data_IF_185435645742
#
_entry.id   IF_185435645742
#
_cell.length_a   1.000
_cell.length_b   1.000
_cell.length_c   1.000
_cell.angle_alpha   90.00
_cell.angle_beta   90.00
_cell.angle_gamma   90.00
#
_symmetry.space_group_name_H-M   'P 1'
#
loop_
_entity.id
_entity.type
_entity.pdbx_description
1 polymer ?
#
# COMPACT_ATOMS: atom_id res chain seq x y z
N UNK A 1 10.59 14.36 -7.46
CA UNK A 1 11.19 14.81 -7.84
C UNK A 1 12.77 15.51 -8.50
N UNK A 2 13.30 15.29 -7.11
CA UNK A 2 14.97 15.73 -6.66
C UNK A 2 15.66 14.81 -7.05
N UNK A 3 15.51 13.32 -7.15
CA UNK A 3 16.27 12.50 -7.13
C UNK A 3 16.23 11.86 -8.91
N UNK A 4 14.86 12.44 -9.58
CA UNK A 4 14.71 12.36 -11.22
C UNK A 4 15.12 10.57 -11.98
N UNK A 5 14.77 9.83 -11.00
CA UNK A 5 15.23 8.21 -11.40
C UNK A 5 14.88 7.41 -10.23
N UNK A 6 14.34 6.47 -10.17
CA UNK A 6 14.75 5.01 -9.13
C UNK A 6 16.02 4.93 -8.67
N UNK A 7 16.80 4.60 -9.35
CA UNK A 7 17.98 4.27 -9.19
C UNK A 7 18.87 5.54 -8.44
N UNK A 8 18.42 6.96 -8.81
CA UNK A 8 19.39 7.64 -7.99
C UNK A 8 18.05 8.01 -6.39
N UNK A 9 17.35 7.63 -6.43
CA UNK A 9 16.52 7.13 -4.98
C UNK A 9 17.32 5.94 -4.63
N UNK A 10 17.86 4.94 -4.65
CA UNK A 10 18.39 3.65 -4.32
C UNK A 10 19.68 4.10 -3.69
N UNK A 11 20.28 5.22 -4.36
CA UNK A 11 21.83 5.40 -4.11
C UNK A 11 21.67 6.27 -2.91
N UNK A 12 20.37 7.53 -2.99
CA UNK A 12 20.65 8.01 -1.53
C UNK A 12 20.00 7.19 -0.49
N UNK A 13 19.21 6.16 -0.84
CA UNK A 13 18.83 5.96 0.35
C UNK A 13 19.97 4.77 0.58
N UNK A 14 20.98 4.41 -0.29
CA UNK A 14 21.91 3.15 0.00
C UNK A 14 22.96 4.20 1.02
N UNK A 15 22.87 5.41 0.97
CA UNK A 15 23.87 6.30 2.47
C UNK A 15 23.61 5.84 3.85
N UNK A 16 23.18 5.30 4.13
CA UNK A 16 22.33 4.44 5.54
C UNK A 16 23.57 3.42 5.44
N UNK A 17 24.13 2.90 4.42
CA UNK A 17 25.15 2.05 4.79
C UNK A 17 26.89 2.32 4.89
N UNK A 18 27.02 3.60 4.66
CA UNK A 18 27.82 4.29 5.29
C UNK A 18 28.46 4.09 6.30
N UNK A 19 27.25 4.25 7.37
CA UNK A 19 27.68 4.37 8.85
C UNK A 19 27.04 2.87 9.87
N UNK A 20 26.79 2.00 8.67
CA UNK A 20 26.13 0.82 9.23
C UNK A 20 27.36 0.02 9.77
N UNK A 21 26.94 -0.45 11.54
CA UNK A 21 28.68 -1.30 11.79
C UNK A 21 29.13 -2.66 11.34
N UNK A 22 29.65 -3.15 11.07
CA UNK A 22 29.87 -4.63 10.28
C UNK A 22 29.52 -5.45 11.58
N UNK A 23 28.89 -6.61 10.50
CA UNK A 23 27.95 -7.42 10.77
C UNK A 23 26.67 -7.31 11.56
N UNK A 24 26.37 -6.11 11.09
CA UNK A 24 24.78 -5.35 10.78
C UNK A 24 24.02 -6.28 10.37
N UNK A 25 22.28 -6.84 11.04
CA UNK A 25 21.80 -7.25 10.52
C UNK A 25 20.67 -6.25 9.69
N UNK A 26 20.75 -6.65 8.09
CA UNK A 26 20.20 -5.60 7.29
C UNK A 26 18.82 -6.87 6.32
N UNK A 27 17.82 -6.41 6.36
CA UNK A 27 16.66 -6.86 5.84
C UNK A 27 16.15 -5.74 4.69
N UNK A 28 15.45 -6.78 3.44
CA UNK A 28 15.14 -6.01 3.07
C UNK A 28 13.66 -6.64 1.71
N UNK A 29 13.62 -5.76 0.97
CA UNK A 29 12.07 -6.17 0.23
C UNK A 29 12.44 -6.65 -0.77
N UNK A 30 12.58 -7.86 -0.68
CA UNK A 30 13.30 -9.04 -2.54
C UNK A 30 12.51 -9.00 -3.34
N UNK A 31 11.46 -8.83 -3.09
CA UNK A 31 10.70 -8.39 -4.32
C UNK A 31 10.70 -7.07 -5.13
N UNK A 32 11.19 -6.33 -4.25
CA UNK A 32 11.68 -5.07 -5.47
C UNK A 32 13.22 -5.29 -6.07
N UNK A 33 13.02 -5.11 -7.31
CA UNK A 33 14.24 -5.51 -8.31
C UNK A 33 15.38 -4.63 -8.23
N UNK A 34 15.29 -3.36 -7.82
CA UNK A 34 16.24 -2.19 -7.35
C UNK A 34 17.37 -2.57 -6.05
N UNK A 35 16.34 -2.57 -4.70
CA UNK A 35 16.86 -3.51 -3.73
C UNK A 35 17.64 -4.55 -3.80
N UNK A 36 16.92 -5.64 -4.59
CA UNK A 36 17.83 -7.03 -4.78
C UNK A 36 18.80 -6.78 -5.96
N UNK A 37 19.07 -5.46 -6.18
CA UNK A 37 20.79 -5.88 -6.32
C UNK A 37 21.55 -5.53 -5.65
N UNK A 38 21.27 -4.83 -3.93
CA UNK A 38 22.38 -5.03 -3.13
C UNK A 38 22.97 -5.91 -2.74
N UNK A 39 22.63 -6.92 -2.51
CA UNK A 39 23.03 -8.27 -2.09
C UNK A 39 24.27 -8.68 -3.15
N UNK A 40 25.79 -8.64 -2.70
CA UNK A 40 26.91 -8.96 -3.15
C UNK A 40 27.86 -7.85 -3.45
N UNK A 41 26.83 -6.72 -3.70
CA UNK A 41 27.44 -5.69 -4.23
C UNK A 41 27.81 -4.83 -2.71
N UNK A 42 27.31 -4.52 -1.67
CA UNK A 42 27.82 -4.38 -0.40
C UNK A 42 28.04 -5.56 0.62
N UNK A 43 28.89 -5.53 1.48
CA UNK A 43 29.53 -5.97 2.65
C UNK A 43 28.50 -6.48 3.73
N UNK A 44 27.45 -7.09 3.55
CA UNK A 44 26.40 -7.16 4.44
C UNK A 44 26.20 -8.35 3.97
N UNK A 45 25.56 -8.92 4.89
CA UNK A 45 24.41 -10.12 4.73
C UNK A 45 22.97 -10.01 5.09
N UNK A 46 22.49 -9.85 3.40
CA UNK A 46 21.10 -9.15 3.28
C UNK A 46 20.14 -10.63 3.65
N UNK A 47 19.23 -10.41 4.45
CA UNK A 47 18.07 -10.94 4.49
C UNK A 47 16.82 -10.65 3.73
N UNK A 48 16.34 -11.11 2.91
CA UNK A 48 15.60 -11.27 1.73
C UNK A 48 13.83 -11.24 2.00
N UNK A 49 12.68 -10.55 2.42
CA UNK A 49 11.36 -10.75 2.57
C UNK A 49 10.42 -10.45 1.24
N UNK A 50 9.51 -11.41 1.01
CA UNK A 50 8.45 -11.19 0.23
C UNK A 50 7.56 -12.45 -0.16
N UNK A 51 6.76 -12.21 -1.25
CA UNK A 51 5.91 -13.36 -1.88
C UNK A 51 7.12 -14.03 -2.97
N UNK A 52 8.02 -13.76 -3.49
CA UNK A 52 8.75 -14.23 -4.71
C UNK A 52 8.83 -15.24 -4.16
N UNK A 53 9.56 -16.15 -5.12
CA UNK A 53 10.46 -17.79 -4.74
C UNK A 53 11.67 -17.62 -4.49
N UNK A 54 12.56 -17.93 -3.60
CA UNK A 54 13.90 -18.08 -3.25
C UNK A 54 14.44 -16.97 -2.45
N UNK A 55 13.35 -16.27 -1.38
CA UNK A 55 13.53 -15.67 -0.82
C UNK A 55 13.69 -16.06 1.07
N UNK A 56 14.35 -15.50 1.72
CA UNK A 56 14.41 -15.81 3.55
C UNK A 56 13.44 -15.81 3.63
N UNK A 57 12.66 -14.74 4.00
CA UNK A 57 11.24 -15.28 4.52
C UNK A 57 9.69 -14.83 3.16
N UNK A 58 8.92 -15.66 3.66
CA UNK A 58 8.23 -15.62 2.49
C UNK A 58 6.37 -15.45 3.21
N UNK A 59 5.68 -14.86 2.53
CA UNK A 59 4.24 -15.03 2.89
C UNK A 59 3.47 -16.01 1.62
N UNK A 60 2.88 -16.78 2.28
CA UNK A 60 2.36 -18.24 1.08
C UNK A 60 0.97 -17.74 1.47
N UNK A 61 -0.08 -18.10 1.07
CA UNK A 61 -1.40 -18.55 1.83
C UNK A 61 -1.67 -17.27 1.72
N UNK A 62 -2.14 -16.04 1.55
CA UNK A 62 -2.41 -14.60 2.03
C UNK A 62 -4.28 -14.95 1.55
N UNK A 63 -5.01 -14.77 3.03
CA UNK A 63 -6.70 -14.76 2.68
C UNK A 63 -6.97 -13.08 3.21
N UNK A 64 -7.90 -12.51 2.44
CA UNK A 64 -8.85 -11.11 3.59
C UNK A 64 -9.70 -11.76 3.48
N UNK A 65 -10.22 -11.42 4.86
CA UNK A 65 -11.67 -11.62 5.04
C UNK A 65 -12.61 -10.54 4.69
N UNK A 66 -12.29 -9.42 3.58
CA UNK A 66 -12.60 -8.40 3.01
C UNK A 66 -13.42 -7.32 4.26
N UNK A 67 -13.10 -7.69 5.13
CA UNK A 67 -13.61 -6.36 6.38
C UNK A 67 -12.29 -5.62 7.06
N UNK A 68 -11.41 -6.37 7.61
CA UNK A 68 -10.58 -5.56 8.70
C UNK A 68 -9.16 -6.53 8.52
N UNK A 69 -8.71 -7.86 8.18
CA UNK A 69 -7.84 -8.82 8.79
C UNK A 69 -7.64 -9.08 7.33
N UNK A 70 -6.22 -10.08 7.33
CA UNK A 70 -6.10 -11.29 6.61
C UNK A 70 -5.01 -11.81 7.10
N UNK A 71 -5.10 -12.87 6.57
CA UNK A 71 -4.01 -14.19 7.03
C UNK A 71 -3.08 -14.69 6.12
N UNK A 72 -1.74 -15.22 6.50
CA UNK A 72 -0.94 -15.86 6.30
C UNK A 72 -0.78 -16.66 6.63
N UNK A 73 0.30 -17.90 6.10
CA UNK A 73 1.45 -18.56 6.49
C UNK A 73 2.93 -17.95 6.07
N UNK A 74 3.64 -17.16 7.35
CA UNK A 74 5.00 -16.87 7.40
C UNK A 74 6.09 -18.06 7.06
N UNK A 75 6.55 -17.87 6.07
CA UNK A 75 7.98 -19.07 5.62
C UNK A 75 9.19 -18.48 6.06
N UNK A 76 10.03 -18.89 6.90
CA UNK A 76 11.04 -18.53 7.33
C UNK A 76 12.62 -19.52 7.04
N UNK A 77 13.64 -19.25 7.06
CA UNK A 77 14.52 -20.54 7.05
C UNK A 77 14.61 -21.39 7.67
N UNK A 78 13.97 -21.36 9.13
CA UNK A 78 13.74 -22.65 10.05
C UNK A 78 12.70 -23.31 9.90
N UNK A 79 11.51 -22.34 10.15
CA UNK A 79 9.96 -22.95 10.58
C UNK A 79 8.94 -22.48 9.67
N UNK A 80 7.41 -22.40 9.45
CA UNK A 80 6.61 -22.17 9.13
C UNK A 80 5.30 -21.82 10.45
N UNK A 81 4.95 -20.62 10.10
CA UNK A 81 3.79 -20.28 11.26
C UNK A 81 2.85 -19.43 10.74
N UNK A 82 1.58 -19.26 11.16
CA UNK A 82 0.33 -18.58 10.65
C UNK A 82 0.26 -17.45 11.79
N UNK A 83 -0.06 -16.48 10.78
CA UNK A 83 -0.18 -14.82 11.36
C UNK A 83 -1.31 -14.18 10.87
N UNK A 84 -2.24 -13.76 12.13
CA UNK A 84 -3.35 -12.57 11.22
C UNK A 84 -2.58 -11.34 11.95
N UNK A 85 -2.99 -10.55 10.12
CA UNK A 85 -2.53 -8.82 10.23
C UNK A 85 -4.09 -8.22 10.07
N UNK A 86 -3.93 -7.01 11.03
CA UNK A 86 -5.27 -6.59 11.47
C UNK A 86 -5.11 -5.55 10.80
N UNK A 87 -4.92 -5.55 8.76
CA UNK A 87 -5.05 -4.28 8.36
C UNK A 87 -5.50 -5.24 6.89
N UNK A 88 -5.62 -4.25 6.01
CA UNK A 88 -5.93 -4.61 4.47
C UNK A 88 -4.94 -4.48 2.99
N UNK A 89 -4.68 -5.02 2.75
CA UNK A 89 -3.98 -4.99 1.12
C UNK A 89 -2.64 -5.74 1.46
N UNK A 90 -2.39 -6.15 0.61
CA UNK A 90 -1.77 -7.34 -0.28
C UNK A 90 -0.28 -7.12 0.45
N UNK A 91 0.61 -5.43 0.44
CA UNK A 91 1.48 -4.97 0.60
C UNK A 91 1.25 -5.06 1.81
N UNK A 92 1.16 -5.05 3.14
CA UNK A 92 1.24 -5.82 4.65
C UNK A 92 1.80 -6.89 4.62
N UNK A 93 2.15 -7.70 3.66
CA UNK A 93 3.03 -8.49 4.04
C UNK A 93 4.40 -8.37 4.17
N UNK A 94 4.67 -7.36 3.35
CA UNK A 94 6.21 -7.15 3.62
C UNK A 94 6.89 -6.46 4.96
N UNK A 95 5.98 -5.62 6.25
CA UNK A 95 5.91 -5.52 7.30
C UNK A 95 6.27 -6.57 8.43
N UNK A 96 5.49 -7.76 8.10
CA UNK A 96 5.23 -8.96 8.52
C UNK A 96 5.79 -9.19 8.32
N UNK A 97 6.66 -9.32 7.27
CA UNK A 97 7.65 -10.36 7.22
C UNK A 97 9.10 -9.80 7.59
N UNK A 98 8.79 -8.59 7.70
CA UNK A 98 10.15 -8.06 8.26
C UNK A 98 10.56 -7.80 9.38
N UNK A 99 9.23 -7.72 10.24
CA UNK A 99 8.83 -7.86 11.68
C UNK A 99 9.07 -9.45 12.19
N UNK A 100 8.43 -10.37 11.19
CA UNK A 100 9.14 -11.52 11.78
C UNK A 100 10.76 -11.93 11.66
N UNK A 101 11.49 -11.33 10.63
CA UNK A 101 12.68 -11.52 10.70
C UNK A 101 13.26 -10.74 11.65
N UNK A 102 13.18 -9.50 12.21
CA UNK A 102 13.66 -9.00 12.73
C UNK A 102 13.04 -9.37 14.37
N UNK A 103 12.28 -9.95 14.69
CA UNK A 103 11.65 -10.29 15.77
C UNK A 103 12.78 -12.03 15.68
N UNK A 104 12.69 -12.93 14.82
CA UNK A 104 13.52 -14.02 15.43
C UNK A 104 15.09 -13.46 15.26
N UNK A 105 15.58 -12.60 14.48
CA UNK A 105 16.95 -12.61 15.02
C UNK A 105 17.02 -12.01 15.97
N UNK A 106 16.11 -11.18 16.96
CA UNK A 106 16.25 -10.96 18.85
C UNK A 106 15.71 -11.93 19.70
N UNK A 107 15.64 -12.95 18.90
CA UNK A 107 15.33 -14.45 19.91
C UNK A 107 13.61 -14.65 20.56
N UNK A 108 12.78 -13.68 19.13
CA UNK A 108 11.52 -13.87 20.10
C UNK A 108 11.05 -15.64 19.26
N UNK A 109 10.22 -15.87 20.32
CA UNK A 109 9.14 -16.77 19.43
C UNK A 109 8.27 -16.80 18.24
N UNK A 110 8.15 -17.82 17.89
CA UNK A 110 6.84 -17.66 16.57
C UNK A 110 5.20 -17.15 17.16
N UNK A 111 5.08 -17.22 17.78
CA UNK A 111 3.91 -17.00 19.13
C UNK A 111 4.43 -15.28 19.14
N UNK A 112 5.42 -15.14 20.17
CA UNK A 112 5.63 -13.64 20.21
C UNK A 112 5.20 -12.97 18.78
N UNK A 113 6.06 -13.49 17.89
CA UNK A 113 5.70 -12.57 16.77
C UNK A 113 4.46 -12.44 16.25
N UNK A 114 3.93 -13.62 16.10
CA UNK A 114 2.48 -13.36 15.74
C UNK A 114 1.35 -13.00 16.54
N UNK A 115 1.88 -12.71 17.77
CA UNK A 115 0.90 -11.50 18.98
C UNK A 115 0.80 -10.23 18.30
N UNK A 116 2.47 -10.19 18.05
CA UNK A 116 2.89 -9.08 17.92
C UNK A 116 2.31 -8.15 17.00
N UNK A 117 2.36 -9.16 15.56
CA UNK A 117 1.84 -8.64 14.30
C UNK A 117 -0.02 -8.81 14.28
N UNK A 118 -0.57 -9.59 15.76
CA UNK A 118 -2.05 -9.29 16.04
C UNK A 118 -2.26 -8.22 16.64
N UNK A 119 -1.36 -7.55 17.71
CA UNK A 119 -1.49 -6.24 18.40
C UNK A 119 -1.20 -5.20 17.48
N UNK A 120 -0.53 -5.02 16.21
CA UNK A 120 -0.34 -3.74 15.19
C UNK A 120 -1.31 -3.06 15.10
N UNK A 121 -1.11 -2.13 15.39
CA UNK A 121 -1.90 -0.80 15.09
C UNK A 121 -1.71 0.32 14.31
N UNK A 122 -2.47 0.69 13.00
CA UNK A 122 -2.01 1.13 12.32
C UNK A 122 -1.81 2.39 12.31
N UNK A 123 -0.69 3.65 11.89
CA UNK A 123 -1.00 4.67 11.99
C UNK A 123 -2.18 5.55 11.57
N UNK A 124 -2.53 6.15 11.99
CA UNK A 124 -3.39 7.58 11.61
C UNK A 124 -3.19 7.85 10.33
N UNK A 125 -4.57 8.00 9.25
CA UNK A 125 -4.58 7.89 7.99
C UNK A 125 -3.70 7.09 6.86
N UNK A 126 -3.37 5.95 7.20
CA UNK A 126 -2.72 4.88 7.07
C UNK A 126 -3.60 3.76 6.79
N UNK A 127 -4.48 3.55 5.64
CA UNK A 127 -5.05 2.32 5.27
C UNK A 127 -6.38 2.34 6.97
N UNK A 128 -6.63 3.12 7.73
CA UNK A 128 -7.51 3.10 8.53
C UNK A 128 -9.17 2.98 8.27
N UNK A 129 -9.73 1.64 8.68
CA UNK A 129 -11.20 1.24 8.58
C UNK A 129 -11.98 2.61 9.48
N UNK A 130 -12.73 3.24 9.08
CA UNK A 130 -13.66 3.83 9.77
C UNK A 130 -15.19 3.63 9.42
N UNK A 131 -16.21 3.41 10.44
CA UNK A 131 -17.28 2.74 10.40
C UNK A 131 -18.52 3.97 10.34
N UNK A 132 -18.80 4.14 9.69
CA UNK A 132 -20.02 5.28 9.84
C UNK A 132 -21.39 5.03 9.51
N UNK A 133 -22.33 5.40 10.61
CA UNK A 133 -23.81 5.23 10.53
C UNK A 133 -24.53 3.61 9.84
N UNK A 134 -25.22 3.85 9.38
CA UNK A 134 -26.07 2.10 8.20
C UNK A 134 -24.65 1.93 7.19
N UNK A 135 -23.73 0.99 8.02
CA UNK A 135 -22.96 0.45 6.85
C UNK A 135 -22.28 1.05 5.85
N UNK A 136 -22.04 2.51 6.47
CA UNK A 136 -20.71 3.13 5.47
C UNK A 136 -19.11 2.41 6.19
N UNK A 137 -18.56 1.91 5.31
CA UNK A 137 -17.09 1.95 5.62
C UNK A 137 -16.13 3.35 4.54
N UNK A 138 -14.87 3.44 5.37
CA UNK A 138 -14.10 4.32 5.22
C UNK A 138 -12.46 4.28 5.02
N UNK A 139 -11.79 3.47 4.12
CA UNK A 139 -10.53 3.66 3.77
C UNK A 139 -10.09 4.43 4.42
N UNK A 140 -9.80 5.08 4.71
CA UNK A 140 -8.52 6.65 4.94
C UNK A 140 -7.19 6.44 5.12
N UNK A 141 -6.71 6.70 3.97
CA UNK A 141 -5.09 6.44 3.41
C UNK A 141 -4.62 8.43 3.04
N UNK A 142 -4.77 8.88 3.96
CA UNK A 142 -5.31 10.50 3.63
C UNK A 142 -3.83 10.86 3.75
N UNK A 143 -2.35 10.44 4.67
CA UNK A 143 -1.31 10.89 5.12
C UNK A 143 -0.04 10.91 3.95
N UNK A 144 -0.59 10.62 2.54
CA UNK A 144 0.53 10.89 1.78
C UNK A 144 -0.30 9.99 0.52
N UNK A 145 0.24 10.56 -0.97
CA UNK A 145 -0.17 10.20 -1.99
C UNK A 145 1.13 9.88 -2.94
N UNK A 146 1.11 8.66 -3.64
CA UNK A 146 1.88 8.52 -4.65
C UNK A 146 0.97 7.46 -5.98
N UNK A 147 1.58 7.13 -6.72
CA UNK A 147 1.05 6.18 -8.27
C UNK A 147 0.86 4.86 -7.39
N UNK A 148 1.76 4.33 -6.37
CA UNK A 148 2.27 3.04 -6.20
C UNK A 148 1.11 2.92 -4.82
N UNK A 149 1.24 3.51 -3.82
CA UNK A 149 -0.28 3.79 -2.83
C UNK A 149 -1.34 3.99 -3.08
N UNK A 150 -1.65 5.11 -3.95
CA UNK A 150 -3.07 5.36 -4.95
C UNK A 150 -3.14 3.37 -5.42
N UNK A 151 -2.55 3.07 -6.34
CA UNK A 151 -3.30 2.02 -6.70
C UNK A 151 -3.95 0.52 -5.67
N UNK A 152 -2.66 0.96 -4.58
CA UNK A 152 -2.44 -0.29 -3.60
C UNK A 152 -4.44 -0.12 -2.77
N UNK A 153 -4.47 1.22 -2.24
CA UNK A 153 -5.89 1.52 -1.65
C UNK A 153 -6.83 1.43 -2.84
N UNK A 154 -6.57 1.37 -3.96
CA UNK A 154 -7.76 0.76 -5.01
C UNK A 154 -7.73 -0.30 -4.86
N UNK A 155 -6.75 -1.36 -4.98
CA UNK A 155 -7.18 -2.44 -4.49
C UNK A 155 -7.95 -3.21 -3.42
N UNK A 156 -7.38 -2.50 -2.55
CA UNK A 156 -8.17 -2.86 -1.41
C UNK A 156 -9.90 -2.93 -1.35
N UNK A 157 -9.75 -0.87 -1.87
CA UNK A 157 -11.05 -0.72 -2.34
C UNK A 157 -11.98 -1.88 -3.29
N UNK A 158 -11.48 -2.07 -4.21
CA UNK A 158 -12.21 -2.92 -4.97
C UNK A 158 -12.24 -4.49 -4.13
N UNK A 159 -11.72 -5.20 -3.49
CA UNK A 159 -11.37 -5.95 -2.89
C UNK A 159 -12.65 -6.01 -1.98
N UNK A 160 -13.04 -4.82 -1.21
CA UNK A 160 -14.12 -4.67 0.04
C UNK A 160 -15.22 -5.26 -0.08
N UNK A 161 -15.77 -5.46 0.25
CA UNK A 161 -17.52 -5.99 0.82
C UNK A 161 -18.24 -4.73 0.37
N UNK A 162 -17.75 -3.49 -0.46
CA UNK A 162 -19.19 -2.73 -0.45
C UNK A 162 -20.07 -3.12 -1.65
N UNK A 163 -21.65 -2.61 -1.55
CA UNK A 163 -22.08 -2.71 -2.53
C UNK A 163 -22.06 -1.59 -3.68
N UNK A 164 -21.22 -0.60 -3.17
CA UNK A 164 -20.85 0.65 -4.30
C UNK A 164 -20.09 0.93 -3.78
N UNK A 165 -18.64 1.25 -4.80
CA UNK A 165 -17.18 1.41 -4.01
C UNK A 165 -16.97 2.80 -4.45
N UNK A 166 -16.83 3.96 -3.68
CA UNK A 166 -15.96 5.56 -4.29
C UNK A 166 -14.94 5.76 -4.05
N UNK A 167 -14.33 5.99 -4.55
CA UNK A 167 -12.66 6.34 -5.14
C UNK A 167 -12.62 8.34 -4.43
N UNK A 168 -12.34 8.60 -3.48
CA UNK A 168 -12.11 9.92 -3.44
C UNK A 168 -10.48 10.27 -3.66
N UNK A 169 -10.03 10.68 -4.61
CA UNK A 169 -8.73 10.82 -4.76
C UNK A 169 -8.04 12.29 -4.98
N UNK A 170 -7.32 12.89 -4.58
CA UNK A 170 -6.31 13.73 -4.72
C UNK A 170 -5.19 14.14 -5.67
N UNK A 171 -4.57 15.34 -5.50
CA UNK A 171 -3.07 15.24 -5.78
C UNK A 171 -2.08 14.93 -5.01
N UNK A 172 -1.24 13.96 -6.36
CA UNK A 172 0.00 13.71 -5.85
C UNK A 172 0.95 14.52 -6.65
N UNK A 173 1.75 15.38 -5.02
CA UNK A 173 3.02 15.96 -5.27
C UNK A 173 4.10 15.40 -5.62
N UNK A 174 5.52 16.09 -5.91
CA UNK A 174 6.63 15.87 -6.00
C UNK A 174 7.03 14.97 -6.90
N UNK A 175 5.95 14.90 -8.46
CA UNK A 175 6.17 13.57 -8.70
C UNK A 175 6.95 14.44 -10.20
N UNK A 176 7.19 15.91 -10.25
CA UNK A 176 7.61 16.79 -11.72
C UNK A 176 7.25 16.49 -12.80
N UNK A 177 7.85 16.49 -13.88
CA UNK A 177 7.12 16.89 -14.97
C UNK A 177 6.46 15.43 -15.73
N UNK A 178 6.18 14.44 -14.62
CA UNK A 178 5.84 12.87 -14.76
C UNK A 178 4.27 13.31 -14.46
N UNK A 179 4.26 13.95 -13.31
CA UNK A 179 2.99 14.06 -12.35
C UNK A 179 1.38 14.24 -13.50
N UNK A 180 1.42 14.41 -14.68
CA UNK A 180 0.12 14.49 -15.85
C UNK A 180 -0.10 13.22 -16.13
N UNK A 181 0.94 12.36 -15.99
CA UNK A 181 0.84 10.85 -16.57
C UNK A 181 0.82 9.92 -15.76
N UNK A 182 1.33 10.19 -14.31
CA UNK A 182 1.04 9.29 -13.24
C UNK A 182 0.06 9.42 -12.81
N UNK A 183 -1.06 10.14 -12.74
CA UNK A 183 -2.31 10.67 -12.48
C UNK A 183 -3.45 10.21 -13.25
N UNK A 184 -2.92 10.21 -15.23
CA UNK A 184 -3.68 9.85 -15.60
C UNK A 184 -3.53 7.92 -15.25
N UNK A 185 -2.27 7.92 -15.28
CA UNK A 185 -2.25 6.04 -14.89
C UNK A 185 -2.84 5.43 -13.29
N UNK A 186 -3.29 6.13 -12.75
CA UNK A 186 -4.15 5.97 -11.71
C UNK A 186 -5.61 5.93 -12.47
N UNK A 187 -5.73 6.88 -13.01
CA UNK A 187 -7.44 6.95 -13.43
C UNK A 187 -7.64 5.75 -14.36
N UNK A 188 -6.77 5.56 -15.54
CA UNK A 188 -6.68 4.02 -15.91
C UNK A 188 -6.92 2.93 -15.09
N UNK A 189 -6.00 2.96 -14.06
CA UNK A 189 -6.35 1.34 -12.97
C UNK A 189 -8.12 1.74 -12.43
N UNK A 190 -8.63 2.67 -12.41
CA UNK A 190 -9.86 2.54 -11.64
C UNK A 190 -10.74 1.79 -11.92
N UNK A 191 -10.67 2.03 -13.82
CA UNK A 191 -11.30 1.69 -14.57
C UNK A 191 -11.46 0.03 -14.53
N UNK A 192 -10.18 -0.34 -14.37
CA UNK A 192 -10.15 -2.10 -14.21
C UNK A 192 -9.70 -2.53 -13.12
N UNK A 193 -10.12 -1.54 -11.58
CA UNK A 193 -10.27 -2.39 -10.22
C UNK A 193 -12.22 -2.13 -10.47
N UNK A 194 -12.82 -2.02 -11.04
CA UNK A 194 -14.16 -1.89 -10.94
C UNK A 194 -14.61 -1.00 -9.97
N UNK A 195 -14.48 0.33 -9.76
CA UNK A 195 -15.15 1.11 -8.89
C UNK A 195 -16.01 1.91 -9.59
N UNK A 196 -17.25 2.04 -9.27
CA UNK A 196 -18.50 2.43 -9.43
C UNK A 196 -18.50 4.39 -9.58
N UNK A 197 -17.74 4.95 -8.81
CA UNK A 197 -17.91 6.12 -8.51
C UNK A 197 -16.26 6.66 -8.47
N UNK A 198 -15.83 7.80 -8.47
CA UNK A 198 -14.69 8.82 -9.16
C UNK A 198 -15.45 9.71 -8.17
N UNK A 199 -14.59 10.82 -6.98
CA UNK A 199 -14.45 12.01 -7.13
C UNK A 199 -12.56 12.43 -6.91
N UNK A 200 -12.56 13.37 -7.83
CA UNK A 200 -11.35 13.63 -8.07
C UNK A 200 -11.11 14.84 -7.55
N UNK A 201 -10.71 14.81 -6.42
CA UNK A 201 -10.04 16.51 -5.94
C UNK A 201 -8.47 17.17 -6.38
N UNK A 202 -8.85 18.71 -6.44
CA UNK A 202 -7.38 19.13 -6.75
C UNK A 202 -7.32 19.20 -8.20
N UNK A 203 -6.02 20.14 -8.88
CA UNK A 203 -5.26 20.84 -9.67
C UNK A 203 -5.06 19.48 -10.91
N UNK A 204 -4.07 18.36 -10.52
CA UNK A 204 -3.50 17.29 -10.81
C UNK A 204 -4.45 16.03 -10.90
N UNK A 205 -5.33 16.33 -9.70
CA UNK A 205 -6.54 15.14 -10.00
C UNK A 205 -7.58 15.22 -11.08
N UNK A 206 -7.21 16.08 -11.85
CA UNK A 206 -8.32 16.22 -13.32
C UNK A 206 -7.74 15.58 -14.00
N UNK A 207 -6.76 14.73 -14.13
CA UNK A 207 -5.54 13.65 -15.45
C UNK A 207 -6.62 12.53 -14.54
N UNK A 208 -6.97 12.09 -13.15
CA UNK A 208 -7.09 11.16 -12.68
C UNK A 208 -8.51 11.23 -13.16
N UNK A 209 -9.07 11.93 -13.29
CA UNK A 209 -10.62 11.81 -13.38
C UNK A 209 -10.88 11.69 -15.08
N UNK A 210 -10.30 12.67 -15.90
CA UNK A 210 -10.45 12.79 -17.78
C UNK A 210 -9.76 10.95 -17.94
N UNK A 211 -9.27 10.58 -17.21
CA UNK A 211 -8.25 8.72 -17.41
C UNK A 211 -9.21 7.77 -16.80
N UNK A 212 -9.89 7.95 -16.13
CA UNK A 212 -10.74 7.56 -15.78
C UNK A 212 -12.39 7.05 -16.34
N UNK A 213 -12.94 8.42 -16.46
CA UNK A 213 -13.88 8.57 -17.41
C UNK A 213 -13.65 7.41 -18.59
N UNK A 214 -12.44 8.12 -19.35
CA UNK A 214 -12.28 7.06 -20.49
C UNK A 214 -12.09 5.94 -20.73
N UNK A 215 -11.77 5.12 -19.45
CA UNK A 215 -11.48 3.70 -18.66
C UNK A 215 -12.87 3.34 -18.40
N UNK A 216 -14.21 4.06 -18.28
CA UNK A 216 -14.75 3.46 -18.31
C UNK A 216 -15.70 3.04 -16.72
N UNK A 217 -15.26 4.50 -15.98
CA UNK A 217 -15.69 4.20 -14.76
C UNK A 217 -17.25 4.56 -14.74
N UNK A 218 -18.19 4.47 -14.31
CA UNK A 218 -19.13 4.89 -14.38
C UNK A 218 -19.69 6.08 -14.28
N UNK A 219 -19.15 6.42 -12.87
CA UNK A 219 -19.68 7.97 -12.28
C UNK A 219 -18.26 8.61 -12.13
N UNK A 220 -18.15 9.48 -13.17
CA UNK A 220 -16.41 10.53 -12.56
C UNK A 220 -17.55 11.92 -12.16
N UNK A 221 -16.55 12.48 -11.13
CA UNK A 221 -16.73 13.39 -10.67
C UNK A 221 -15.49 14.67 -10.69
N UNK A 222 -15.18 15.47 -11.13
CA UNK A 222 -14.01 17.00 -10.98
C UNK A 222 -14.36 17.87 -10.40
N UNK A 223 -13.37 17.83 -9.06
CA UNK A 223 -13.80 19.37 -8.61
C UNK A 223 -12.60 19.93 -7.90
N UNK A 224 -11.94 20.86 -8.23
CA UNK A 224 -10.89 21.84 -8.30
C UNK A 224 -10.48 21.86 -6.70
N UNK A 225 -11.55 22.42 -5.65
CA UNK A 225 -11.19 22.31 -4.74
C UNK A 225 -12.29 21.03 -3.51
N UNK A 226 -11.77 20.86 -1.81
CA UNK A 226 -12.11 20.59 -1.23
C UNK A 226 -13.84 20.71 -0.90
N UNK A 227 -14.18 22.25 -1.09
CA UNK A 227 -15.29 22.37 -0.75
C UNK A 227 -16.51 22.09 -1.82
N UNK A 228 -15.91 22.22 -3.05
CA UNK A 228 -16.89 21.82 -4.14
C UNK A 228 -17.06 20.22 -4.42
N UNK A 229 -15.95 19.48 -3.34
CA UNK A 229 -16.28 18.25 -3.29
C UNK A 229 -17.34 17.29 -2.60
N UNK A 230 -17.14 18.61 -1.48
CA UNK A 230 -18.28 18.08 -0.34
C UNK A 230 -19.98 18.18 -0.93
N UNK A 231 -20.50 18.97 -1.57
CA UNK A 231 -22.01 18.69 -1.82
C UNK A 231 -22.21 17.46 -2.78
N UNK A 232 -20.76 17.37 -3.48
CA UNK A 232 -21.07 15.89 -4.43
C UNK A 232 -20.70 14.79 -3.63
N UNK A 233 -19.88 14.63 -2.11
CA UNK A 233 -20.24 13.78 -1.74
C UNK A 233 -21.26 13.22 -0.72
N UNK A 234 -21.83 14.37 -0.85
CA UNK A 234 -23.22 14.21 0.30
C UNK A 234 -24.59 13.90 -1.08
N UNK A 235 -24.31 13.87 -2.35
CA UNK A 235 -24.87 12.84 -3.04
C UNK A 235 -24.53 11.61 -3.79
N UNK A 236 -23.40 10.99 -3.69
CA UNK A 236 -23.07 10.09 -3.73
C UNK A 236 -22.51 9.13 -2.65
N UNK A 237 -22.11 9.29 -1.69
CA UNK A 237 -22.28 8.63 -0.66
C UNK A 237 -23.39 7.92 -0.37
N UNK A 238 -23.67 6.28 -0.37
CA UNK A 238 -24.95 5.63 -0.29
C UNK A 238 -25.14 4.57 0.87
N UNK A 239 -25.96 4.23 1.71
CA UNK A 239 -25.63 3.18 2.39
C UNK A 239 -25.31 1.80 1.85
N UNK A 240 -24.45 1.01 2.37
CA UNK A 240 -23.33 0.04 1.71
C UNK A 240 -22.48 0.49 1.48
N UNK A 241 -21.98 1.60 0.98
CA UNK A 241 -20.66 2.26 0.28
C UNK A 241 -19.57 1.97 1.08
N UNK A 242 -18.49 1.87 0.47
CA UNK A 242 -17.02 1.86 1.01
C UNK A 242 -16.52 2.85 0.11
#
# INVERSE_FOLDING_TARGET
>A
EHFGSREKILEAKSEIFHHVKSGAFVVINGDDPLLNTLPGKLPYAFTRVGAGEGLDYRAEGLVSDGKSHMTCEVKTPHNSFRVEIPALGDHMIYPTLMAAAVGEHFGLTQTQIADGVLHFAPTKMRMNLLHRGDDITILNDTYNANPQSMRAAVEVLSSARGAYKVAVLGDMFELGPLAPALHAGVGDYLGKAGIDCLVAVGELARHIHDAAQAAGVPECYYCPTKAEARPVLDGVVRPHAT
#
